data_IF_546181418303
#
_entry.id   IF_546181418303
#
_cell.length_a   1.000
_cell.length_b   1.000
_cell.length_c   1.000
_cell.angle_alpha   90.00
_cell.angle_beta   90.00
_cell.angle_gamma   90.00
#
_symmetry.space_group_name_H-M   'P 1'
#
loop_
_entity.id
_entity.type
_entity.pdbx_description
1 polymer ?
#
# COMPACT_ATOMS: atom_id res chain seq x y z
N UNK A 1 27.90 -13.82 17.30
CA UNK A 1 26.58 -12.17 17.09
C UNK A 1 26.57 -11.95 18.46
N UNK A 2 27.64 -10.12 18.47
CA UNK A 2 27.55 -9.12 19.72
C UNK A 2 26.53 -9.15 20.52
N UNK A 3 26.69 -8.94 21.94
CA UNK A 3 25.75 -8.57 22.62
C UNK A 3 24.69 -6.85 22.51
N UNK A 4 25.02 -6.22 21.49
CA UNK A 4 24.74 -5.24 20.84
C UNK A 4 23.57 -5.39 19.90
N UNK A 5 23.95 -6.09 19.29
CA UNK A 5 22.66 -6.73 17.71
C UNK A 5 21.47 -7.31 18.71
N UNK A 6 21.99 -8.09 20.03
CA UNK A 6 21.14 -8.58 20.62
C UNK A 6 19.85 -7.49 21.37
N UNK A 7 20.68 -6.69 21.86
CA UNK A 7 20.00 -5.53 22.42
C UNK A 7 19.65 -4.51 21.43
N UNK A 8 19.99 -3.83 20.43
CA UNK A 8 19.56 -3.82 19.19
C UNK A 8 18.04 -3.85 18.92
N UNK A 9 18.35 -5.55 18.74
CA UNK A 9 17.20 -6.45 17.73
C UNK A 9 15.77 -6.22 19.04
N UNK A 10 16.16 -6.11 20.32
CA UNK A 10 15.35 -6.04 21.35
C UNK A 10 14.64 -4.82 21.34
N UNK A 11 15.76 -3.76 21.45
CA UNK A 11 14.66 -2.60 21.24
C UNK A 11 13.79 -2.30 20.12
N UNK A 12 14.47 -2.71 18.71
CA UNK A 12 13.12 -2.23 17.72
C UNK A 12 12.16 -3.28 17.55
N UNK A 13 12.22 -4.43 18.27
CA UNK A 13 10.57 -5.19 18.86
C UNK A 13 9.55 -4.63 19.93
N UNK A 14 10.74 -4.04 20.59
CA UNK A 14 9.82 -3.78 21.79
C UNK A 14 9.51 -2.53 22.47
N UNK A 15 10.56 -1.32 22.25
CA UNK A 15 9.85 -0.45 22.10
C UNK A 15 9.51 0.59 21.11
N UNK A 16 8.33 1.56 21.38
CA UNK A 16 7.61 2.05 20.60
C UNK A 16 8.36 3.07 19.80
N UNK A 17 8.62 2.72 18.11
CA UNK A 17 9.26 3.38 17.34
C UNK A 17 9.14 4.91 17.63
N UNK A 18 7.86 5.60 18.31
CA UNK A 18 7.95 7.06 18.38
C UNK A 18 9.06 7.35 19.56
N UNK A 19 9.57 6.08 20.40
CA UNK A 19 10.14 7.16 21.42
C UNK A 19 11.78 7.07 20.71
N UNK A 20 11.93 7.11 19.64
CA UNK A 20 13.84 6.74 19.23
C UNK A 20 13.46 8.53 18.49
N UNK A 21 12.49 8.90 18.06
CA UNK A 21 12.24 10.38 17.61
C UNK A 21 12.94 11.27 18.25
N UNK A 22 12.06 11.61 19.83
CA UNK A 22 12.87 11.62 21.11
C UNK A 22 14.25 12.07 21.44
N UNK A 23 14.88 11.03 20.88
CA UNK A 23 16.42 11.05 21.19
C UNK A 23 16.99 11.47 19.98
N UNK A 24 16.47 10.73 18.54
CA UNK A 24 17.17 11.54 17.26
C UNK A 24 16.12 11.27 16.32
N UNK A 25 15.81 12.48 15.41
CA UNK A 25 14.92 12.77 14.25
C UNK A 25 16.27 11.82 13.38
N UNK A 26 16.90 10.97 13.16
CA UNK A 26 17.70 10.08 12.42
C UNK A 26 17.25 8.71 12.53
N UNK A 27 16.27 8.32 13.80
CA UNK A 27 15.98 7.07 13.94
C UNK A 27 14.82 7.39 13.57
N UNK A 28 13.84 7.48 12.64
CA UNK A 28 12.42 6.91 12.17
C UNK A 28 12.09 5.96 11.59
N UNK A 29 11.64 5.01 12.03
CA UNK A 29 11.13 3.37 11.67
C UNK A 29 9.87 4.19 10.57
N UNK A 30 9.94 3.30 9.13
CA UNK A 30 8.73 3.51 8.54
C UNK A 30 7.57 2.21 8.73
N UNK A 31 8.01 1.74 9.31
CA UNK A 31 7.05 0.31 9.68
C UNK A 31 7.48 -0.22 10.66
N UNK A 32 5.98 -0.88 11.37
CA UNK A 32 6.50 -1.79 12.72
C UNK A 32 7.04 -3.23 11.89
N UNK A 33 8.04 -3.48 13.35
CA UNK A 33 8.55 -4.74 12.70
C UNK A 33 7.13 -5.93 13.75
N UNK A 34 7.22 -6.72 12.95
CA UNK A 34 6.03 -7.74 13.94
C UNK A 34 6.81 -8.87 14.81
N UNK A 35 6.00 -8.84 15.75
CA UNK A 35 6.65 -9.72 17.13
C UNK A 35 6.94 -11.02 17.37
N UNK A 36 6.02 -11.53 15.60
CA UNK A 36 6.49 -13.21 15.91
C UNK A 36 6.98 -13.30 14.26
N UNK A 37 8.12 -14.11 14.26
CA UNK A 37 8.29 -14.44 13.09
C UNK A 37 8.06 -14.97 11.92
N UNK A 38 6.94 -15.81 12.32
CA UNK A 38 5.47 -16.47 11.99
C UNK A 38 4.29 -15.46 11.25
N UNK A 39 4.77 -14.45 11.20
CA UNK A 39 3.68 -13.42 10.11
C UNK A 39 3.70 -13.06 8.94
N UNK A 40 3.55 -13.02 8.29
CA UNK A 40 3.60 -12.75 6.85
C UNK A 40 3.21 -11.50 6.41
N UNK A 41 3.70 -10.84 5.32
CA UNK A 41 3.47 -9.10 5.54
C UNK A 41 2.79 -9.12 4.23
N UNK A 42 2.02 -8.11 3.77
CA UNK A 42 1.32 -7.25 2.87
C UNK A 42 1.36 -5.72 2.57
N UNK A 43 1.44 -5.02 1.29
CA UNK A 43 1.34 -4.26 1.10
C UNK A 43 -0.18 -4.05 1.23
N UNK A 44 -1.43 -3.04 1.36
CA UNK A 44 -2.30 -3.11 1.18
C UNK A 44 -2.87 -1.95 -0.10
N UNK A 45 -2.89 -2.63 -1.33
CA UNK A 45 -3.70 -2.02 -2.38
C UNK A 45 -4.77 -1.53 -2.21
N UNK A 46 -4.94 -0.37 -3.05
CA UNK A 46 -6.39 0.46 -3.83
C UNK A 46 -6.88 -0.38 -4.70
N UNK A 47 -8.29 -0.86 -4.06
CA UNK A 47 -9.25 -1.71 -5.09
C UNK A 47 -9.92 -0.57 -5.85
N UNK A 48 -9.99 -0.57 -7.54
CA UNK A 48 -10.60 0.35 -7.98
C UNK A 48 -11.44 -0.71 -8.89
N UNK A 49 -12.99 -0.88 -8.58
CA UNK A 49 -14.12 -1.71 -9.46
C UNK A 49 -15.11 -1.05 -9.96
N UNK A 50 -15.42 0.28 -8.94
CA UNK A 50 -15.88 1.29 -9.38
C UNK A 50 -16.10 1.68 -10.54
N UNK A 51 -17.12 2.60 -11.15
CA UNK A 51 -17.06 3.34 -12.38
C UNK A 51 -16.53 3.32 -13.30
N UNK A 52 -16.91 2.34 -14.43
CA UNK A 52 -16.08 1.36 -15.02
C UNK A 52 -14.61 1.37 -15.13
N UNK A 53 -14.17 1.26 -13.38
CA UNK A 53 -12.87 0.60 -13.31
C UNK A 53 -12.31 -0.85 -13.33
N UNK A 54 -11.32 -1.29 -13.64
CA UNK A 54 -11.12 -2.55 -13.16
C UNK A 54 -10.04 -2.70 -13.00
N UNK A 55 -9.28 -3.12 -11.73
CA UNK A 55 -7.87 -3.35 -11.23
C UNK A 55 -7.59 -4.70 -11.24
N UNK A 56 -6.47 -5.04 -11.73
CA UNK A 56 -5.39 -6.31 -12.10
C UNK A 56 -4.12 -6.69 -10.77
N UNK A 57 -4.12 -7.57 -10.67
CA UNK A 57 -3.01 -7.80 -9.45
C UNK A 57 -2.29 -9.17 -10.51
N UNK A 58 -1.21 -8.15 -10.46
CA UNK A 58 -0.19 -9.37 -10.78
C UNK A 58 0.43 -10.55 -9.58
N UNK A 59 0.15 -11.19 -9.95
CA UNK A 59 0.33 -12.33 -8.34
C UNK A 59 1.42 -13.69 -8.64
N UNK A 60 2.46 -13.10 -8.06
CA UNK A 60 3.88 -13.38 -8.23
C UNK A 60 3.72 -15.57 -7.71
N UNK A 61 4.42 -16.27 -8.38
CA UNK A 61 4.89 -17.45 -7.83
C UNK A 61 6.11 -17.44 -6.92
N UNK A 62 5.92 -16.49 -5.61
CA UNK A 62 7.53 -16.30 -4.65
C UNK A 62 8.32 -17.48 -4.91
N UNK A 63 7.10 -19.14 -4.37
CA UNK A 63 7.98 -19.99 -4.28
C UNK A 63 9.40 -20.24 -4.94
N UNK A 64 8.60 -20.54 -6.53
CA UNK A 64 9.36 -20.66 -7.78
C UNK A 64 10.40 -19.54 -8.35
N UNK A 65 10.16 -18.18 -7.87
CA UNK A 65 11.07 -17.29 -7.76
C UNK A 65 12.23 -17.33 -7.09
N UNK A 66 12.28 -17.93 -5.72
CA UNK A 66 12.99 -17.98 -4.79
C UNK A 66 14.15 -19.53 -5.07
N UNK A 67 13.39 -20.19 -5.26
CA UNK A 67 13.72 -21.96 -5.64
C UNK A 67 13.35 -22.03 -6.79
N UNK A 68 14.03 -21.70 -8.03
CA UNK A 68 12.94 -22.81 -9.26
C UNK A 68 13.00 -24.14 -9.96
N UNK A 69 13.93 -24.63 -9.15
CA UNK A 69 14.59 -25.85 -9.01
C UNK A 69 13.36 -26.90 -8.20
N UNK A 70 12.49 -26.43 -7.22
CA UNK A 70 11.60 -26.92 -6.50
C UNK A 70 10.44 -27.94 -7.10
N UNK A 71 10.41 -28.44 -7.41
CA UNK A 71 8.78 -28.99 -7.87
C UNK A 71 7.76 -28.43 -6.45
N UNK A 72 7.34 -27.28 -7.32
CA UNK A 72 6.61 -26.46 -6.37
C UNK A 72 5.13 -27.23 -6.13
N UNK A 73 5.58 -28.21 -4.64
CA UNK A 73 3.76 -27.91 -3.68
C UNK A 73 2.75 -27.20 -3.60
N UNK A 74 1.99 -27.19 -3.88
CA UNK A 74 1.05 -26.63 -3.96
C UNK A 74 0.82 -24.83 -3.21
N UNK A 75 1.63 -23.77 -4.02
CA UNK A 75 1.05 -22.65 -3.17
C UNK A 75 -0.19 -22.16 -2.99
N UNK A 76 -1.14 -22.05 -1.85
CA UNK A 76 -2.06 -20.88 -1.56
C UNK A 76 -1.78 -19.74 -1.40
N UNK A 77 -2.60 -18.59 -1.80
CA UNK A 77 -2.75 -17.45 -1.50
C UNK A 77 -3.60 -16.92 -1.01
N UNK A 78 -3.58 -16.15 -0.03
CA UNK A 78 -4.81 -15.55 0.42
C UNK A 78 -5.48 -14.65 0.38
N UNK A 79 -6.30 -13.86 -0.27
CA UNK A 79 -6.65 -12.62 -0.53
C UNK A 79 -8.02 -11.89 0.99
N UNK A 80 -7.08 -10.99 0.86
CA UNK A 80 -8.13 -10.34 2.14
C UNK A 80 -8.27 -9.16 1.44
N UNK A 81 -10.06 -8.75 1.48
CA UNK A 81 -10.68 -7.29 0.80
C UNK A 81 -10.98 -6.67 1.86
N UNK A 82 -11.03 -4.93 2.04
CA UNK A 82 -11.51 -4.61 2.56
C UNK A 82 -11.98 -3.29 2.52
N UNK A 83 -13.44 -2.38 3.20
CA UNK A 83 -13.94 -1.73 2.43
C UNK A 83 -13.43 -0.29 2.73
N UNK A 84 -13.75 0.84 2.45
CA UNK A 84 -13.44 2.13 2.18
C UNK A 84 -12.95 2.37 3.49
N UNK A 85 -13.36 1.95 4.46
CA UNK A 85 -13.66 2.21 5.94
C UNK A 85 -12.60 1.42 6.73
N UNK A 86 -11.97 0.36 5.75
CA UNK A 86 -10.73 -0.65 6.50
C UNK A 86 -11.29 -1.80 6.72
N UNK A 87 -12.59 -1.85 6.57
CA UNK A 87 -13.50 -3.53 7.28
C UNK A 87 -13.79 -4.56 6.39
N UNK A 88 -13.08 -5.50 6.90
CA UNK A 88 -12.84 -6.88 6.26
C UNK A 88 -13.82 -7.06 5.52
N UNK A 89 -14.47 -7.50 4.24
CA UNK A 89 -15.81 -7.29 3.57
C UNK A 89 -15.57 -9.06 3.80
N UNK A 90 -14.51 -9.54 2.90
CA UNK A 90 -14.74 -10.91 2.33
C UNK A 90 -12.92 -11.51 1.96
N UNK A 91 -13.16 -12.47 2.37
CA UNK A 91 -11.37 -13.49 1.52
C UNK A 91 -11.89 -14.58 0.84
N UNK A 92 -10.68 -15.17 0.21
CA UNK A 92 -10.99 -16.02 -0.79
C UNK A 92 -9.34 -16.57 -0.69
N UNK A 93 -9.01 -17.84 -1.02
CA UNK A 93 -7.91 -18.42 -1.45
C UNK A 93 -7.57 -18.63 -3.06
N UNK A 94 -6.51 -18.87 -3.55
CA UNK A 94 -6.03 -18.94 -4.87
C UNK A 94 -4.63 -20.33 -5.03
N UNK A 95 -5.32 -21.10 -5.39
CA UNK A 95 -4.10 -22.14 -5.41
C UNK A 95 -3.22 -21.76 -6.80
N UNK A 96 -2.05 -21.28 -6.16
CA UNK A 96 -0.93 -20.41 -7.71
C UNK A 96 -0.64 -21.98 -8.69
N UNK A 97 -1.05 -21.79 -10.12
CA UNK A 97 0.01 -22.57 -10.51
C UNK A 97 1.00 -23.02 -10.39
N UNK A 98 1.65 -24.00 -11.41
CA UNK A 98 3.12 -23.60 -11.43
C UNK A 98 3.91 -22.77 -12.68
N UNK A 99 3.13 -22.01 -12.88
CA UNK A 99 3.35 -20.79 -13.69
C UNK A 99 4.09 -19.89 -13.00
N UNK A 100 4.96 -18.99 -13.23
CA UNK A 100 6.01 -18.23 -12.17
C UNK A 100 4.48 -16.78 -11.82
N UNK A 101 3.91 -16.29 -12.46
CA UNK A 101 2.98 -15.25 -12.89
C UNK A 101 1.68 -15.58 -13.39
N UNK A 102 0.82 -15.32 -12.03
CA UNK A 102 -0.95 -15.24 -13.02
C UNK A 102 -1.09 -13.74 -12.84
N UNK A 103 -1.68 -13.03 -13.61
CA UNK A 103 -2.84 -11.99 -13.48
C UNK A 103 -4.16 -12.22 -13.31
N UNK A 104 -4.70 -11.56 -11.98
CA UNK A 104 -6.00 -11.73 -11.58
C UNK A 104 -6.90 -10.62 -11.82
N UNK A 105 -7.69 -10.64 -12.17
CA UNK A 105 -8.88 -9.66 -12.81
C UNK A 105 -9.38 -9.74 -11.13
N UNK A 106 -9.33 -8.57 -10.73
CA UNK A 106 -10.12 -8.12 -9.65
C UNK A 106 -11.46 -7.77 -9.70
N UNK A 107 -11.87 -7.55 -10.64
CA UNK A 107 -13.11 -7.14 -10.36
C UNK A 107 -14.35 -8.50 -10.83
N UNK A 108 -13.84 -9.09 -11.63
CA UNK A 108 -14.39 -10.67 -11.65
C UNK A 108 -14.16 -11.69 -10.47
N UNK A 109 -12.83 -11.45 -9.85
CA UNK A 109 -13.18 -11.89 -8.40
C UNK A 109 -13.99 -11.57 -7.27
N UNK A 110 -13.95 -10.02 -7.16
CA UNK A 110 -15.02 -9.82 -6.53
C UNK A 110 -16.21 -9.85 -6.59
N UNK A 111 -16.72 -9.93 -7.76
CA UNK A 111 -18.13 -10.19 -8.53
C UNK A 111 -18.31 -11.73 -8.16
N UNK A 112 -17.64 -12.89 -7.85
CA UNK A 112 -17.68 -14.01 -7.29
C UNK A 112 -18.13 -13.72 -5.47
N UNK A 113 -17.20 -12.89 -4.94
CA UNK A 113 -17.47 -12.70 -3.51
C UNK A 113 -18.29 -11.28 -2.92
N UNK A 114 -19.30 -11.35 -3.92
CA UNK A 114 -20.27 -9.96 -3.99
C UNK A 114 -19.73 -8.45 -3.41
N UNK A 115 -18.63 -8.47 -3.77
CA UNK A 115 -17.72 -7.09 -3.42
C UNK A 115 -18.21 -6.33 -4.67
N UNK A 116 -18.93 -4.55 -4.57
CA UNK A 116 -18.80 -4.08 -5.45
C UNK A 116 -18.71 -2.36 -5.56
N UNK A 117 -17.36 -2.43 -4.24
CA UNK A 117 -17.70 -0.86 -3.95
C UNK A 117 -15.87 -1.02 -4.02
N UNK A 118 -15.67 0.28 -4.35
CA UNK A 118 -14.06 0.52 -4.51
C UNK A 118 -13.37 0.57 -2.32
N UNK A 119 -12.34 0.07 -2.70
CA UNK A 119 -11.41 -0.32 -1.07
C UNK A 119 -9.89 -0.74 -0.71
N UNK A 120 -9.65 -1.65 -0.76
CA UNK A 120 -8.19 -1.94 -0.69
C UNK A 120 -8.62 -3.51 -0.43
N UNK A 121 -6.90 -3.98 -0.52
CA UNK A 121 -6.88 -5.59 -0.72
C UNK A 121 -5.73 -5.90 -0.16
N UNK A 122 -5.61 -7.17 0.07
CA UNK A 122 -4.37 -7.97 0.51
C UNK A 122 -4.23 -9.22 0.31
N UNK A 123 -2.54 -10.00 0.07
CA UNK A 123 -2.71 -11.06 -0.31
C UNK A 123 -1.36 -11.35 0.42
N UNK A 124 -1.53 -12.42 1.16
CA UNK A 124 -0.66 -13.21 2.09
C UNK A 124 -0.37 -14.62 1.24
N UNK A 125 0.74 -14.83 1.15
CA UNK A 125 1.40 -16.58 0.76
C UNK A 125 1.66 -17.12 1.91
N UNK A 126 1.38 -18.72 1.49
CA UNK A 126 1.40 -19.60 2.85
C UNK A 126 3.03 -19.62 3.03
N UNK A 127 3.33 -19.71 4.13
CA UNK A 127 4.81 -20.07 4.85
C UNK A 127 5.42 -21.21 4.47
N UNK A 128 5.73 -21.36 3.13
CA UNK A 128 6.51 -22.38 2.53
C UNK A 128 7.95 -22.24 2.76
N UNK A 129 8.54 -21.15 3.49
CA UNK A 129 10.05 -20.48 2.72
C UNK A 129 10.59 -20.59 4.58
N UNK A 130 10.56 -21.07 5.32
CA UNK A 130 10.89 -20.42 6.78
C UNK A 130 12.14 -20.96 6.75
N UNK A 131 12.78 -22.05 6.41
CA UNK A 131 14.08 -22.50 6.21
C UNK A 131 15.54 -21.66 5.52
N UNK A 132 14.63 -20.97 4.55
CA UNK A 132 15.50 -20.13 3.68
C UNK A 132 15.77 -18.63 4.28
N UNK A 133 14.79 -18.18 5.15
CA UNK A 133 14.88 -17.08 5.93
C UNK A 133 15.80 -16.66 6.58
N UNK A 134 16.97 -15.80 6.62
CA UNK A 134 17.39 -14.79 7.29
C UNK A 134 16.74 -14.69 8.84
N UNK A 135 17.56 -14.93 9.95
CA UNK A 135 16.82 -14.44 11.29
C UNK A 135 16.55 -13.10 11.35
N UNK A 136 15.10 -13.06 11.60
CA UNK A 136 14.28 -11.48 11.67
C UNK A 136 13.68 -10.93 10.41
N UNK A 137 13.82 -12.26 9.33
CA UNK A 137 13.31 -11.72 8.20
C UNK A 137 12.25 -12.20 8.18
N UNK A 138 10.96 -11.20 7.11
CA UNK A 138 9.80 -11.62 6.81
C UNK A 138 9.48 -11.58 5.24
N UNK A 139 8.76 -12.23 4.55
CA UNK A 139 8.24 -12.82 3.32
C UNK A 139 7.55 -11.50 3.49
N UNK A 140 7.26 -10.97 2.60
CA UNK A 140 6.47 -9.26 1.95
C UNK A 140 5.94 -9.58 0.76
N UNK A 141 4.55 -9.21 0.42
CA UNK A 141 4.11 -9.51 -0.84
C UNK A 141 3.91 -7.96 -1.35
N UNK A 142 5.24 -7.25 -2.31
CA UNK A 142 4.78 -5.86 -2.91
C UNK A 142 3.82 -5.70 -4.02
N UNK A 143 4.10 -6.85 -5.21
CA UNK A 143 2.95 -7.23 -5.97
C UNK A 143 3.33 -5.74 -6.75
N UNK A 144 2.07 -6.05 -8.19
CA UNK A 144 2.15 -4.59 -9.10
C UNK A 144 0.79 -4.75 -9.38
N UNK A 145 -0.26 -3.87 -9.34
CA UNK A 145 -1.25 -3.53 -9.17
C UNK A 145 -1.50 -2.84 -10.60
N UNK A 146 -1.95 -3.29 -11.42
CA UNK A 146 -2.38 -2.79 -13.05
C UNK A 146 -4.33 -2.18 -12.87
N UNK A 147 -4.26 -0.93 -13.21
CA UNK A 147 -5.67 -0.46 -13.35
C UNK A 147 -6.28 -0.23 -14.64
N UNK A 148 -7.70 -0.25 -15.17
CA UNK A 148 -7.89 0.06 -16.27
C UNK A 148 -9.14 0.83 -16.23
N UNK A 149 -9.58 1.93 -17.39
CA UNK A 149 -10.42 2.40 -17.31
C UNK A 149 -10.95 2.76 -19.11
N UNK A 150 -11.85 1.82 -19.38
CA UNK A 150 -12.60 1.97 -21.42
C UNK A 150 -12.81 2.91 -21.09
N UNK A 151 -13.27 3.83 -20.51
CA UNK A 151 -13.82 4.90 -21.28
C UNK A 151 -13.27 6.08 -21.76
N UNK A 152 -11.47 6.13 -20.25
CA UNK A 152 -10.58 6.67 -20.40
C UNK A 152 -9.11 5.77 -21.67
N UNK A 153 -9.24 4.79 -21.79
CA UNK A 153 -8.40 4.62 -22.71
C UNK A 153 -8.02 2.79 -22.73
N UNK A 154 -7.53 2.60 -23.74
CA UNK A 154 -7.11 0.83 -23.90
C UNK A 154 -5.96 0.82 -23.39
N UNK A 155 -4.86 1.65 -22.38
CA UNK A 155 -4.16 1.20 -21.98
C UNK A 155 -4.30 1.23 -20.36
N UNK A 156 -3.69 0.02 -19.43
CA UNK A 156 -3.24 -0.27 -18.44
C UNK A 156 -2.28 0.66 -17.51
N UNK A 157 -2.72 1.39 -16.44
CA UNK A 157 -1.20 2.08 -15.77
C UNK A 157 -1.27 1.11 -14.80
N UNK A 158 0.28 0.88 -14.11
CA UNK A 158 0.78 0.06 -13.37
C UNK A 158 1.66 0.35 -12.41
N UNK A 159 1.16 0.08 -10.91
CA UNK A 159 2.00 0.70 -9.98
C UNK A 159 2.44 -0.19 -8.79
N UNK A 160 3.43 -0.69 -8.43
CA UNK A 160 3.59 -1.15 -6.97
C UNK A 160 3.22 -1.00 -5.77
N UNK A 161 2.90 -2.40 -4.77
CA UNK A 161 2.81 -2.18 -3.37
C UNK A 161 3.71 -0.41 -2.94
N UNK A 162 2.63 0.22 -1.87
CA UNK A 162 3.64 1.40 -1.75
C UNK A 162 4.74 1.03 -0.75
N UNK A 163 4.54 0.18 0.76
CA UNK A 163 5.26 -0.26 2.28
C UNK A 163 4.14 -1.16 2.49
N UNK A 164 5.50 -1.97 3.23
CA UNK A 164 4.83 -3.13 4.29
C UNK A 164 3.84 -2.37 5.27
N UNK A 165 2.55 -2.58 4.84
CA UNK A 165 1.28 -2.18 5.12
C UNK A 165 0.69 -2.85 6.41
N UNK A 166 0.38 -4.22 6.24
CA UNK A 166 -0.25 -4.86 7.30
C UNK A 166 0.49 -6.29 7.18
N UNK A 167 -0.02 -6.88 8.22
CA UNK A 167 1.00 -8.60 8.34
C UNK A 167 -0.44 -9.42 9.12
N UNK A 168 0.03 -10.63 8.64
CA UNK A 168 -1.11 -11.33 8.87
C UNK A 168 -0.83 -12.78 10.24
N UNK A 169 -0.99 -12.90 11.39
CA UNK A 169 -0.72 -13.52 12.39
C UNK A 169 -1.96 -14.49 12.95
N UNK A 170 -1.48 -14.37 14.43
CA UNK A 170 -2.82 -14.94 15.02
C UNK A 170 -4.10 -13.46 14.25
N UNK A 171 -3.78 -12.39 14.72
CA UNK A 171 -4.76 -11.05 14.15
C UNK A 171 -4.23 -10.56 13.25
N UNK A 172 -4.66 -9.82 12.25
CA UNK A 172 -4.33 -8.73 11.34
C UNK A 172 -3.49 -7.62 12.04
N UNK A 173 -2.60 -7.21 11.76
CA UNK A 173 -1.56 -5.89 12.09
C UNK A 173 -1.45 -4.90 11.23
N UNK A 174 -2.19 -3.39 11.19
CA UNK A 174 -1.35 -2.50 10.49
C UNK A 174 0.18 -2.23 10.79
N UNK A 175 0.86 -1.78 10.06
CA UNK A 175 2.39 -2.06 10.56
C UNK A 175 2.86 -0.32 9.99
N UNK A 176 2.60 0.42 9.82
CA UNK A 176 2.39 2.07 9.50
C UNK A 176 2.74 2.55 10.55
N UNK A 177 4.01 3.06 10.59
CA UNK A 177 4.26 3.93 11.96
C UNK A 177 4.37 5.48 11.89
N UNK A 178 3.16 5.81 12.88
CA UNK A 178 3.38 7.42 13.38
C UNK A 178 4.33 7.88 14.17
N UNK A 179 4.37 9.37 13.71
CA UNK A 179 4.90 10.09 14.77
C UNK A 179 4.26 11.02 16.03
N UNK A 180 5.32 11.37 16.77
CA UNK A 180 5.13 12.39 18.00
C UNK A 180 4.63 13.88 17.12
N UNK A 181 5.43 14.34 15.91
CA UNK A 181 5.41 15.24 15.51
C UNK A 181 4.84 14.94 13.95
N UNK A 182 4.04 16.18 13.18
CA UNK A 182 3.69 16.37 11.84
C UNK A 182 5.22 16.22 11.16
N UNK A 183 5.36 15.24 9.89
CA UNK A 183 5.81 15.15 9.07
C UNK A 183 5.13 15.63 7.50
N UNK A 184 6.85 16.26 7.05
CA UNK A 184 5.61 16.97 5.20
C UNK A 184 6.49 15.63 4.55
N UNK A 185 5.64 15.45 3.56
CA UNK A 185 5.76 14.70 2.32
C UNK A 185 6.04 15.50 1.58
N UNK A 186 7.00 16.13 0.56
CA UNK A 186 6.69 17.03 -0.83
C UNK A 186 6.62 15.66 -2.12
N UNK A 187 5.61 16.38 -2.53
CA UNK A 187 5.25 15.21 -3.76
C UNK A 187 6.47 15.31 -4.68
N UNK A 188 6.53 14.20 -5.17
CA UNK A 188 7.68 14.28 -6.49
C UNK A 188 7.43 14.72 -7.92
N UNK A 189 6.39 15.13 -7.76
CA UNK A 189 5.58 15.71 -9.40
C UNK A 189 5.51 16.83 -9.43
N UNK A 190 5.49 17.48 -10.35
CA UNK A 190 4.94 19.22 -10.31
C UNK A 190 3.66 18.98 -11.79
N UNK A 191 2.93 19.29 -10.89
CA UNK A 191 1.28 18.98 -11.22
C UNK A 191 1.05 20.04 -12.69
N UNK A 192 0.06 20.06 -13.58
CA UNK A 192 0.35 20.80 -14.85
C UNK A 192 -1.11 21.26 -14.74
N UNK A 193 -1.36 21.88 -15.30
CA UNK A 193 -3.12 22.93 -15.08
C UNK A 193 -3.97 22.40 -16.26
N UNK A 194 -3.70 21.45 -17.14
CA UNK A 194 -4.19 20.94 -17.96
C UNK A 194 -4.98 19.59 -17.57
N UNK A 195 -4.34 18.68 -16.54
CA UNK A 195 -4.94 17.52 -16.03
C UNK A 195 -5.78 17.60 -14.35
N UNK A 196 -6.50 16.56 -14.68
CA UNK A 196 -7.14 16.31 -13.25
C UNK A 196 -6.50 15.59 -12.68
N UNK A 197 -6.21 15.84 -11.89
CA UNK A 197 -5.30 14.62 -10.63
C UNK A 197 -6.16 13.81 -9.21
N UNK A 198 -6.27 12.81 -9.29
CA UNK A 198 -7.04 11.73 -8.00
C UNK A 198 -5.52 11.28 -7.11
N UNK A 199 -5.93 11.19 -5.85
CA UNK A 199 -4.66 10.77 -5.20
C UNK A 199 -5.53 10.21 -4.09
N UNK A 200 -4.86 8.99 -4.00
CA UNK A 200 -5.54 8.05 -3.06
C UNK A 200 -4.52 7.53 -1.85
N UNK A 201 -4.89 7.80 -0.66
CA UNK A 201 -4.00 7.39 0.73
C UNK A 201 -5.05 6.37 0.90
N UNK A 202 -4.18 5.49 1.46
CA UNK A 202 -4.32 3.58 2.22
C UNK A 202 -3.96 4.31 3.76
N UNK A 203 -4.67 4.44 4.87
CA UNK A 203 -3.88 4.34 5.77
C UNK A 203 -3.61 2.92 6.53
N UNK A 204 -2.23 2.82 6.44
CA UNK A 204 -1.34 1.85 7.28
C UNK A 204 -1.32 1.53 8.61
N UNK A 205 -1.97 2.45 9.69
CA UNK A 205 -1.68 2.52 10.78
C UNK A 205 -3.00 2.50 11.78
N UNK A 206 -2.98 1.77 13.01
CA UNK A 206 -3.65 1.50 13.40
C UNK A 206 -4.57 2.75 14.60
N UNK A 207 -4.53 3.65 13.79
CA UNK A 207 -5.04 5.21 14.06
C UNK A 207 -5.66 5.76 12.85
N UNK A 208 -6.43 6.74 12.99
CA UNK A 208 -6.99 7.66 12.08
C UNK A 208 -5.85 8.52 11.68
N UNK A 209 -5.60 8.67 9.93
CA UNK A 209 -4.91 9.29 9.71
C UNK A 209 -5.67 10.75 9.48
N UNK A 210 -4.79 11.58 9.38
CA UNK A 210 -5.58 13.37 9.52
C UNK A 210 -4.28 13.48 8.40
N UNK A 211 -4.70 13.89 7.29
CA UNK A 211 -3.57 14.55 6.14
C UNK A 211 -3.76 16.32 6.05
N UNK A 212 -3.48 17.02 6.26
CA UNK A 212 -3.27 18.02 5.54
C UNK A 212 -2.48 18.15 4.09
N UNK A 213 -3.33 18.35 3.09
CA UNK A 213 -2.86 18.67 1.70
C UNK A 213 -2.32 20.39 1.65
N UNK A 214 -1.31 20.68 1.28
CA UNK A 214 -1.20 21.73 0.73
C UNK A 214 -0.93 22.19 -0.49
N UNK A 215 -1.54 23.08 -0.76
CA UNK A 215 -1.51 23.40 -2.56
C UNK A 215 -0.60 24.49 -2.84
N UNK A 216 0.36 24.28 -3.70
CA UNK A 216 1.27 25.75 -3.80
C UNK A 216 1.48 26.25 -5.63
N UNK A 217 1.53 27.53 -5.57
CA UNK A 217 1.17 28.61 -5.04
C UNK A 217 0.27 28.80 -4.26
N UNK A 218 -1.27 28.40 -4.20
CA UNK A 218 -2.14 28.41 -3.90
C UNK A 218 -2.48 28.92 -2.32
N UNK A 219 -1.45 28.41 -1.40
CA UNK A 219 -1.67 28.13 0.24
C UNK A 219 -3.08 27.56 0.39
N UNK A 220 -4.10 26.79 -0.84
CA UNK A 220 -5.37 26.14 -0.20
C UNK A 220 -5.09 25.04 0.50
N UNK A 221 -5.58 24.83 1.68
CA UNK A 221 -5.81 24.02 2.89
C UNK A 221 -6.58 22.57 2.74
N UNK A 222 -6.23 21.84 2.76
CA UNK A 222 -7.69 20.66 2.25
C UNK A 222 -7.28 19.88 3.50
N UNK A 223 -8.11 18.99 4.19
CA UNK A 223 -7.81 18.44 5.53
C UNK A 223 -9.04 16.89 4.40
N UNK A 224 -8.07 15.87 5.61
CA UNK A 224 -9.00 14.53 4.52
C UNK A 224 -8.56 13.39 5.75
N UNK A 225 -9.55 12.75 6.56
CA UNK A 225 -9.70 11.88 7.42
C UNK A 225 -9.03 10.66 6.39
N UNK A 226 -8.88 9.28 7.14
CA UNK A 226 -9.02 7.92 6.40
C UNK A 226 -8.61 7.05 7.83
N UNK A 227 -9.44 6.12 7.93
CA UNK A 227 -9.86 5.17 9.09
C UNK A 227 -8.76 4.32 8.76
N UNK A 228 -8.18 3.51 9.91
CA UNK A 228 -7.45 2.48 10.33
C UNK A 228 -7.47 1.48 8.82
N UNK A 229 -6.50 1.03 8.14
CA UNK A 229 -6.72 -0.28 6.89
C UNK A 229 -7.86 0.53 5.92
N UNK A 230 -8.24 1.86 5.72
CA UNK A 230 -9.34 2.28 5.16
C UNK A 230 -8.29 2.98 3.92
N UNK A 231 -9.41 3.56 2.95
CA UNK A 231 -8.83 4.52 1.68
C UNK A 231 -9.36 5.47 1.51
N UNK A 232 -9.19 6.51 1.13
CA UNK A 232 -9.67 7.81 0.47
C UNK A 232 -9.12 8.77 -0.51
N UNK A 233 -10.34 8.82 -1.21
CA UNK A 233 -9.52 9.62 -2.78
C UNK A 233 -9.77 11.12 -2.20
N UNK A 234 -9.14 12.32 -3.31
CA UNK A 234 -8.98 14.22 -3.13
C UNK A 234 -8.59 13.84 -5.17
N UNK A 235 -9.47 15.09 -5.25
CA UNK A 235 -9.41 15.67 -6.24
C UNK A 235 -9.21 16.39 -6.13
N UNK A 236 -7.81 17.01 -6.79
CA UNK A 236 -7.17 17.77 -7.17
C UNK A 236 -7.39 18.52 -8.74
N UNK A 237 -8.49 19.45 -8.87
CA UNK A 237 -8.57 20.43 -9.97
C UNK A 237 -7.44 21.20 -10.56
N UNK A 238 -7.50 21.39 -11.72
CA UNK A 238 -6.26 22.71 -12.26
C UNK A 238 -7.24 23.83 -11.86
N UNK A 239 -6.02 24.43 -11.21
CA UNK A 239 -6.23 26.46 -11.27
C UNK A 239 -5.99 26.42 -12.59
N UNK A 240 -6.93 27.31 -13.34
CA UNK A 240 -6.10 27.75 -14.63
C UNK A 240 -5.33 29.08 -14.45
N UNK A 241 -4.23 29.10 -14.72
CA UNK A 241 -3.22 30.27 -14.74
C UNK A 241 -2.10 30.54 -13.81
N UNK A 242 -2.43 29.22 -13.40
CA UNK A 242 -1.34 28.90 -12.45
C UNK A 242 -0.13 27.29 -12.80
N UNK A 243 0.36 27.69 -13.67
CA UNK A 243 1.27 26.64 -14.15
C UNK A 243 2.51 25.47 -14.15
N UNK A 244 2.57 25.46 -12.61
CA UNK A 244 2.69 24.44 -11.82
C UNK A 244 2.00 24.33 -10.45
N UNK A 245 1.84 23.55 -9.69
CA UNK A 245 1.60 23.72 -8.78
C UNK A 245 2.26 22.39 -8.09
N UNK A 246 2.83 22.51 -6.73
CA UNK A 246 3.16 21.50 -5.88
C UNK A 246 2.63 20.99 -4.24
N UNK A 247 2.39 20.15 -4.54
CA UNK A 247 1.48 19.36 -3.13
C UNK A 247 2.61 19.25 -2.05
N UNK A 248 2.39 19.94 -0.48
CA UNK A 248 2.66 19.05 0.08
C UNK A 248 2.00 18.23 1.00
N UNK A 249 2.04 17.38 1.86
CA UNK A 249 1.56 16.86 2.94
C UNK A 249 1.65 16.52 3.99
N UNK A 250 0.65 17.01 4.94
CA UNK A 250 1.45 17.31 6.16
C UNK A 250 0.49 16.43 7.45
N UNK A 251 0.74 14.97 7.76
CA UNK A 251 0.34 14.00 8.74
C UNK A 251 1.43 13.76 9.51
N UNK A 252 0.96 12.85 10.79
CA UNK A 252 1.78 12.27 11.56
C UNK A 252 1.97 11.09 11.08
N UNK A 253 1.46 10.15 9.73
CA UNK A 253 2.44 9.32 9.05
C UNK A 253 3.61 9.57 8.71
N UNK A 254 4.39 8.39 9.22
CA UNK A 254 6.37 8.70 8.63
C UNK A 254 6.20 8.86 7.24
N UNK A 255 5.18 8.54 6.78
CA UNK A 255 5.05 8.63 4.85
C UNK A 255 4.14 8.13 4.46
N UNK A 256 3.11 9.25 4.11
CA UNK A 256 2.15 9.09 3.47
C UNK A 256 1.94 9.65 2.02
N UNK A 257 2.67 8.36 1.52
CA UNK A 257 3.01 8.83 -0.17
C UNK A 257 1.65 8.49 -0.59
N UNK A 258 0.42 9.24 -1.51
CA UNK A 258 0.24 8.81 -1.93
C UNK A 258 -0.07 7.61 -3.68
N UNK A 259 -1.26 7.18 -3.61
CA UNK A 259 -0.74 7.01 -5.56
C UNK A 259 -1.87 7.71 -6.29
N UNK A 260 -1.47 8.48 -7.48
CA UNK A 260 -1.99 9.47 -8.01
C UNK A 260 -2.29 8.79 -9.42
N UNK A 261 -3.27 9.20 -9.83
CA UNK A 261 -4.38 8.69 -10.98
C UNK A 261 -4.02 10.51 -11.80
N UNK A 262 -3.43 10.37 -12.49
CA UNK A 262 -3.41 11.50 -13.88
C UNK A 262 -4.47 11.14 -15.14
N UNK A 263 -5.32 11.89 -15.40
CA UNK A 263 -6.41 12.19 -16.23
C UNK A 263 -5.83 13.05 -17.75
N UNK A 264 -6.28 12.18 -18.48
CA UNK A 264 -6.21 13.38 -19.69
C UNK A 264 -7.44 12.57 -20.39
N UNK A 265 -7.22 13.43 -21.56
CA UNK A 265 -8.55 13.25 -22.86
C UNK A 265 -8.94 12.15 -23.58
N UNK A 266 -7.83 11.55 -23.50
CA UNK A 266 -8.43 9.73 -24.03
C UNK A 266 -6.94 8.66 -23.39
N UNK A 267 -6.86 8.55 -22.11
CA UNK A 267 -5.75 8.21 -21.71
C UNK A 267 -5.60 8.31 -19.55
N UNK A 268 -5.14 7.78 -19.02
CA UNK A 268 -4.79 7.84 -17.85
C UNK A 268 -3.57 7.30 -17.21
N UNK A 269 -2.51 8.61 -16.22
CA UNK A 269 -1.74 7.27 -15.84
C UNK A 269 -1.71 7.29 -14.26
N UNK A 270 -0.90 5.96 -14.13
CA UNK A 270 -0.77 5.86 -12.33
C UNK A 270 0.54 6.37 -11.56
N UNK A 271 0.86 6.54 -10.89
CA UNK A 271 2.42 6.27 -10.03
C UNK A 271 1.99 7.06 -8.62
N UNK A 272 3.70 6.73 -8.10
CA UNK A 272 3.71 7.35 -6.55
C UNK A 272 3.92 8.85 -6.41
N UNK A 273 3.51 9.15 -5.70
CA UNK A 273 3.68 10.86 -5.68
C UNK A 273 4.93 10.57 -4.54
#
# INVERSE_FOLDING_TARGET
>A
MKIKEKIKSWLIKNVDSRLFELVSSKYTFTVKVPNNENHVISDLFPLRIENDWNSFFELLNIPRLIDPSSECVKNNVKFLFFNSDGETINECEINIKNELKTTINLKELCGKLNISSDGTFAVFHDKVFNNNLIDGSFLAERGYVGYENKKLGPIKGYVHGNYDAISSGKNLMLLGVTSFFKKKYNIQYVFDDNFDYEFFWVNTSDKDLVLKVIEKPGNENSYIRVSPGGIKSYICKPIKGKNLRNIILESKLNMARPIIFKYMNKSFDVFHG
#
